data_IF_609168339088
#
_entry.id   IF_609168339088
#
_cell.length_a   1.000
_cell.length_b   1.000
_cell.length_c   1.000
_cell.angle_alpha   90.00
_cell.angle_beta   90.00
_cell.angle_gamma   90.00
#
_symmetry.space_group_name_H-M   'P 1'
#
loop_
_entity.id
_entity.type
_entity.pdbx_description
1 polymer ?
#
# COMPACT_ATOMS: atom_id res chain seq x y z
N UNK A 1 18.73 30.87 20.36
CA UNK A 1 17.90 32.13 20.73
C UNK A 1 17.43 33.85 21.19
N UNK A 2 18.01 33.49 22.30
CA UNK A 2 18.12 34.95 22.89
C UNK A 2 18.30 36.09 22.12
N UNK A 3 19.85 35.91 21.50
CA UNK A 3 20.16 36.57 20.22
C UNK A 3 18.93 37.19 18.94
N UNK A 4 18.40 36.27 18.66
CA UNK A 4 17.72 35.59 17.29
C UNK A 4 16.66 36.79 17.88
N UNK A 5 16.09 36.40 18.43
CA UNK A 5 13.98 36.78 19.17
C UNK A 5 15.04 38.27 19.68
N UNK A 6 15.58 38.64 20.41
CA UNK A 6 16.20 40.02 20.94
C UNK A 6 14.89 39.75 22.10
N UNK A 7 14.39 41.34 22.33
CA UNK A 7 13.87 42.05 22.93
C UNK A 7 12.39 41.06 23.25
N UNK A 8 12.03 39.83 22.63
CA UNK A 8 10.95 39.15 22.42
C UNK A 8 11.34 37.98 23.25
N UNK A 9 12.37 37.58 23.81
CA UNK A 9 13.01 36.45 24.01
C UNK A 9 11.59 35.90 25.50
N UNK A 10 11.69 36.70 26.15
CA UNK A 10 10.71 36.07 27.64
C UNK A 10 9.42 35.87 27.39
N UNK A 11 8.18 36.49 26.47
CA UNK A 11 7.55 35.81 25.78
C UNK A 11 7.31 35.33 24.87
N UNK A 12 8.80 34.96 23.97
CA UNK A 12 9.06 34.09 23.21
C UNK A 12 8.83 32.50 23.93
N UNK A 13 9.62 32.78 24.83
CA UNK A 13 10.43 31.28 26.02
C UNK A 13 9.17 31.19 26.78
N UNK A 14 8.55 31.63 26.93
CA UNK A 14 7.22 31.34 27.70
C UNK A 14 6.16 30.69 26.86
N UNK A 15 5.70 31.23 25.31
CA UNK A 15 4.97 30.70 24.52
C UNK A 15 5.47 29.36 23.49
N UNK A 16 6.62 28.58 23.66
CA UNK A 16 7.29 27.52 23.28
C UNK A 16 8.04 26.98 24.62
N UNK A 17 7.87 26.84 25.89
CA UNK A 17 8.15 26.10 26.81
C UNK A 17 9.71 26.49 27.11
N UNK A 18 10.13 26.73 26.95
CA UNK A 18 11.49 27.15 26.58
C UNK A 18 12.49 27.12 28.38
N UNK A 19 11.96 26.31 29.10
CA UNK A 19 12.33 25.63 30.28
C UNK A 19 13.23 24.30 30.43
N UNK A 20 13.74 24.27 31.70
CA UNK A 20 14.55 23.17 31.72
C UNK A 20 13.62 22.22 31.81
N UNK A 21 12.48 21.66 31.82
CA UNK A 21 11.42 20.46 31.55
C UNK A 21 11.19 19.96 30.71
N UNK A 22 11.49 20.68 29.22
CA UNK A 22 11.67 20.31 28.00
C UNK A 22 12.99 20.19 27.46
N UNK A 23 14.11 20.13 28.21
CA UNK A 23 15.84 20.53 27.57
C UNK A 23 15.53 18.78 26.89
N UNK A 24 15.68 18.39 25.95
CA UNK A 24 16.25 17.10 25.07
C UNK A 24 17.45 17.38 24.66
N UNK A 25 18.83 16.72 24.88
CA UNK A 25 20.03 16.79 24.59
C UNK A 25 20.14 17.43 24.33
N UNK A 26 20.25 18.55 25.22
CA UNK A 26 20.87 19.64 25.74
C UNK A 26 20.26 21.13 24.44
N UNK A 27 19.19 20.54 23.91
CA UNK A 27 18.52 21.57 22.83
C UNK A 27 17.17 21.30 23.34
N UNK A 28 16.79 22.28 22.55
CA UNK A 28 15.20 23.19 23.09
C UNK A 28 14.46 23.27 21.66
N UNK A 29 13.29 21.90 22.02
CA UNK A 29 12.50 21.99 20.77
C UNK A 29 11.13 22.87 20.91
N UNK A 30 10.85 23.60 19.87
CA UNK A 30 9.93 24.41 20.08
C UNK A 30 8.44 23.82 20.70
N UNK A 31 8.11 23.81 21.56
CA UNK A 31 6.69 22.99 21.80
C UNK A 31 5.73 23.62 22.52
N UNK A 32 4.74 23.93 22.21
CA UNK A 32 3.41 24.28 22.63
C UNK A 32 2.41 23.58 23.50
N UNK A 33 1.79 23.87 25.20
CA UNK A 33 0.59 23.03 25.78
C UNK A 33 -0.19 23.92 25.50
N UNK A 34 -0.46 25.03 25.73
CA UNK A 34 -1.78 25.79 24.97
C UNK A 34 -2.11 26.46 24.30
N UNK A 35 -3.19 26.50 23.96
CA UNK A 35 -3.36 27.09 22.10
C UNK A 35 -3.36 28.69 22.87
N UNK A 36 -3.23 29.70 21.35
CA UNK A 36 -2.91 30.86 21.26
C UNK A 36 -4.37 32.14 22.11
N UNK A 37 -5.38 31.39 22.59
CA UNK A 37 -6.52 32.07 23.19
C UNK A 37 -5.99 32.08 24.70
N UNK A 38 -5.75 30.55 25.23
CA UNK A 38 -5.47 30.80 26.16
C UNK A 38 -3.93 31.21 26.83
N UNK A 39 -3.11 31.10 25.86
CA UNK A 39 -1.85 32.07 26.16
C UNK A 39 -2.25 34.03 26.33
N UNK A 40 -2.76 34.08 25.00
CA UNK A 40 -3.37 35.40 25.79
C UNK A 40 -3.88 36.24 27.09
N UNK A 41 -5.23 34.74 27.59
CA UNK A 41 -5.79 35.15 29.11
C UNK A 41 -4.29 35.74 29.81
N UNK A 42 -3.52 34.81 29.68
CA UNK A 42 -1.62 35.00 30.58
C UNK A 42 -0.98 35.81 30.53
N UNK A 43 -0.77 36.57 29.48
CA UNK A 43 -0.66 38.11 29.19
C UNK A 43 -0.92 38.93 28.44
N UNK A 44 -1.04 40.51 28.86
CA UNK A 44 -1.54 41.26 28.50
C UNK A 44 -1.10 41.87 26.83
N UNK A 45 -1.44 41.02 26.03
CA UNK A 45 -0.71 41.29 24.50
C UNK A 45 -2.43 40.67 23.60
N UNK A 46 -3.13 41.49 22.58
CA UNK A 46 -3.83 41.29 21.75
C UNK A 46 -3.77 40.22 20.89
N UNK A 47 -4.56 39.20 20.77
CA UNK A 47 -4.40 38.12 20.09
C UNK A 47 -3.74 38.24 18.62
N UNK A 48 -4.24 39.40 17.75
CA UNK A 48 -3.74 39.68 16.37
C UNK A 48 -2.14 40.28 16.73
N UNK A 49 -1.62 40.92 17.24
CA UNK A 49 -0.44 41.41 18.20
C UNK A 49 0.62 40.11 18.30
N UNK A 50 0.15 39.02 18.97
CA UNK A 50 0.42 37.45 18.87
C UNK A 50 0.60 36.93 18.03
N UNK A 51 -0.43 36.80 17.44
CA UNK A 51 -0.08 35.97 15.90
C UNK A 51 1.07 36.88 15.38
N UNK A 52 1.37 38.05 14.97
CA UNK A 52 2.16 38.77 14.26
C UNK A 52 3.19 38.56 14.94
N UNK A 53 3.79 38.41 15.90
CA UNK A 53 4.64 38.16 16.72
C UNK A 53 5.28 36.76 16.68
N UNK A 54 4.70 35.61 16.88
CA UNK A 54 4.35 34.01 16.00
C UNK A 54 4.86 33.82 14.71
N UNK A 55 4.68 34.92 14.17
CA UNK A 55 5.01 34.63 12.19
C UNK A 55 6.33 35.40 12.43
N UNK A 56 6.49 36.53 12.91
CA UNK A 56 8.01 37.23 13.12
C UNK A 56 9.03 35.96 13.47
N UNK A 57 8.79 35.84 15.06
CA UNK A 57 9.92 34.77 15.32
C UNK A 57 9.49 33.61 14.63
N UNK A 58 8.99 32.95 14.01
CA UNK A 58 9.30 31.62 13.04
C UNK A 58 9.52 31.73 11.45
N UNK A 59 10.03 33.33 11.16
CA UNK A 59 10.75 33.81 10.09
C UNK A 59 12.04 33.57 10.27
N UNK A 60 12.28 34.40 11.59
CA UNK A 60 13.62 34.76 12.30
C UNK A 60 14.63 33.93 12.31
N UNK A 61 13.83 32.41 13.10
CA UNK A 61 14.35 31.58 13.65
C UNK A 61 14.32 30.34 11.53
N UNK A 62 13.16 30.54 10.94
CA UNK A 62 13.84 30.06 9.58
C UNK A 62 14.71 30.59 8.34
N UNK A 63 15.21 31.93 8.90
CA UNK A 63 16.02 32.06 7.91
C UNK A 63 17.46 32.50 8.93
N UNK A 64 17.54 32.06 10.36
CA UNK A 64 18.66 31.21 10.50
C UNK A 64 18.76 29.50 10.34
N UNK A 65 18.07 29.27 10.32
CA UNK A 65 17.66 27.43 9.97
C UNK A 65 18.17 27.45 8.45
N UNK A 66 18.07 28.08 7.54
CA UNK A 66 18.60 28.12 6.22
C UNK A 66 19.76 28.65 6.24
N UNK A 67 20.74 29.19 6.86
CA UNK A 67 21.92 28.98 7.32
C UNK A 67 22.99 27.84 7.45
N UNK A 68 22.22 26.83 7.75
CA UNK A 68 22.65 25.41 8.08
C UNK A 68 22.80 25.11 6.79
N UNK A 69 23.85 24.11 6.53
CA UNK A 69 24.15 22.84 5.61
C UNK A 69 22.51 22.19 5.43
N UNK A 70 22.10 22.19 4.44
CA UNK A 70 20.69 21.31 3.98
C UNK A 70 21.20 19.62 4.14
N UNK A 71 20.89 18.92 5.11
CA UNK A 71 20.97 17.25 4.47
C UNK A 71 20.86 17.03 3.39
N UNK A 72 21.42 15.63 2.86
CA UNK A 72 22.09 15.59 1.71
C UNK A 72 20.29 14.68 1.73
N UNK A 73 19.43 15.43 0.03
CA UNK A 73 18.73 14.80 -0.50
C UNK A 73 18.66 13.25 -1.14
N UNK A 74 18.37 12.29 -0.55
CA UNK A 74 18.01 11.26 -1.39
C UNK A 74 17.04 11.46 -1.92
N UNK A 75 17.71 11.70 -3.31
CA UNK A 75 16.45 11.29 -4.30
C UNK A 75 15.81 10.06 -5.44
N UNK A 76 16.99 9.39 -4.45
CA UNK A 76 16.46 8.01 -5.87
C UNK A 76 15.32 7.41 -5.35
N UNK A 77 14.38 6.74 -6.20
CA UNK A 77 12.95 6.41 -6.03
C UNK A 77 12.92 5.06 -6.56
N UNK A 78 12.47 4.29 -5.21
CA UNK A 78 12.68 2.98 -4.93
C UNK A 78 11.39 2.60 -5.45
N UNK A 79 11.33 0.99 -5.89
CA UNK A 79 10.22 0.87 -6.73
C UNK A 79 9.35 -0.24 -5.93
N UNK A 80 9.79 -0.66 -4.74
CA UNK A 80 9.08 -0.94 -3.63
C UNK A 80 8.48 -0.08 -3.22
N UNK A 81 9.01 1.37 -2.86
CA UNK A 81 8.00 2.85 -2.20
C UNK A 81 7.37 3.11 -3.12
N UNK A 82 7.47 3.20 -4.40
CA UNK A 82 6.12 3.38 -5.76
C UNK A 82 5.18 2.79 -5.71
N UNK A 83 5.40 1.43 -5.46
CA UNK A 83 4.21 0.58 -5.35
C UNK A 83 3.47 0.46 -4.22
N UNK A 84 4.04 0.30 -2.88
CA UNK A 84 3.61 0.91 -1.46
C UNK A 84 2.29 2.49 -1.68
N UNK A 85 3.03 3.21 -2.32
CA UNK A 85 2.29 4.58 -3.10
C UNK A 85 1.19 4.59 -4.21
N UNK A 86 2.02 3.39 -4.99
CA UNK A 86 0.46 3.10 -5.65
C UNK A 86 -0.56 2.97 -5.38
N UNK A 87 -0.42 1.43 -4.01
CA UNK A 87 -1.62 1.04 -3.37
C UNK A 87 -2.48 1.83 -2.61
N UNK A 88 -1.78 2.81 -1.52
CA UNK A 88 -2.18 3.70 -1.04
C UNK A 88 -3.08 5.16 -1.73
N UNK A 89 -2.66 5.05 -2.80
CA UNK A 89 -3.69 6.17 -3.86
C UNK A 89 -5.05 5.44 -4.63
N UNK A 90 -4.44 4.11 -4.38
CA UNK A 90 -5.60 3.16 -5.07
C UNK A 90 -6.89 3.09 -3.43
N UNK A 91 -6.29 2.90 -2.72
CA UNK A 91 -6.81 2.79 -1.01
C UNK A 91 -7.86 3.87 -0.84
N UNK A 92 -7.06 4.88 -1.11
CA UNK A 92 -7.82 6.43 -0.94
C UNK A 92 -8.70 6.64 -2.08
N UNK A 93 -8.47 6.14 -2.85
CA UNK A 93 -9.73 6.21 -4.33
C UNK A 93 -10.47 5.23 -3.92
N UNK A 94 -10.58 4.08 -3.66
CA UNK A 94 -11.83 3.03 -2.73
C UNK A 94 -12.94 3.72 -1.86
N UNK A 95 -12.00 4.37 -1.09
CA UNK A 95 -12.80 5.10 -0.03
C UNK A 95 -13.38 6.72 -0.29
N UNK A 96 -12.73 7.43 -1.21
CA UNK A 96 -13.28 8.44 -1.41
C UNK A 96 -14.12 8.80 -2.64
N UNK A 97 -13.95 8.26 -3.59
CA UNK A 97 -14.57 8.18 -4.73
C UNK A 97 -13.71 9.44 -5.84
N UNK A 98 -12.71 10.15 -5.40
CA UNK A 98 -11.86 10.83 -5.83
C UNK A 98 -11.05 10.71 -6.81
N UNK A 99 -11.31 10.89 -8.61
CA UNK A 99 -10.82 11.00 -9.40
C UNK A 99 -9.30 10.95 -9.78
N UNK A 100 -9.00 12.07 -8.54
CA UNK A 100 -7.66 12.35 -8.74
C UNK A 100 -6.55 11.63 -8.38
N UNK A 101 -6.95 10.70 -7.33
CA UNK A 101 -6.05 9.64 -6.78
C UNK A 101 -5.83 8.66 -7.75
N UNK A 102 -7.01 8.19 -8.36
CA UNK A 102 -6.88 7.06 -9.51
C UNK A 102 -5.80 7.90 -10.83
N UNK A 103 -6.08 9.04 -11.12
CA UNK A 103 -5.00 9.54 -11.94
C UNK A 103 -3.60 9.38 -11.34
N UNK A 104 -3.54 9.32 -10.35
CA UNK A 104 -2.04 9.58 -9.81
C UNK A 104 -1.42 8.06 -9.66
N UNK A 105 -2.43 7.23 -9.14
CA UNK A 105 -1.90 5.58 -9.64
C UNK A 105 -1.52 5.33 -10.51
N UNK A 106 -2.65 5.61 -11.57
CA UNK A 106 -2.38 4.97 -13.00
C UNK A 106 -0.86 5.46 -13.44
N UNK A 107 -0.57 6.89 -13.36
CA UNK A 107 0.88 7.73 -13.38
C UNK A 107 1.66 6.81 -12.64
N UNK A 108 1.27 6.49 -11.96
CA UNK A 108 2.56 5.56 -10.91
C UNK A 108 2.75 4.20 -11.53
N UNK A 109 1.97 3.54 -11.90
CA UNK A 109 1.99 2.19 -12.15
C UNK A 109 2.41 2.36 -14.04
N UNK A 110 2.11 3.17 -14.88
CA UNK A 110 2.39 3.19 -16.13
C UNK A 110 4.60 3.60 -15.83
N UNK A 111 4.60 4.41 -15.10
CA UNK A 111 6.24 4.39 -14.84
C UNK A 111 6.70 2.61 -14.34
N UNK A 112 6.20 2.63 -13.52
CA UNK A 112 6.91 1.41 -12.99
C UNK A 112 7.17 0.39 -14.32
N UNK A 113 5.70 0.16 -14.82
CA UNK A 113 5.55 -1.02 -15.95
C UNK A 113 6.62 -0.48 -17.32
N UNK A 114 6.90 0.85 -17.80
CA UNK A 114 7.86 1.34 -18.53
C UNK A 114 8.80 1.70 -18.57
N UNK A 115 8.91 2.24 -17.01
CA UNK A 115 10.73 2.42 -16.62
C UNK A 115 11.58 1.77 -15.71
N UNK A 116 10.50 1.04 -14.87
CA UNK A 116 11.33 -0.22 -13.77
C UNK A 116 11.02 -1.73 -14.12
N UNK A 117 10.16 -2.02 -15.43
CA UNK A 117 10.37 -2.87 -15.98
C UNK A 117 11.54 -3.38 -17.08
N UNK A 118 12.13 -4.08 -16.83
CA UNK A 118 12.98 -4.10 -18.27
C UNK A 118 12.85 -5.53 -19.46
N UNK A 119 13.38 -5.17 -20.59
CA UNK A 119 12.57 -5.71 -21.55
C UNK A 119 12.64 -7.50 -21.38
N UNK A 120 13.83 -8.04 -20.52
CA UNK A 120 13.81 -9.81 -20.44
C UNK A 120 12.44 -9.94 -19.14
N UNK A 121 11.58 -8.88 -18.65
CA UNK A 121 10.25 -8.81 -17.28
C UNK A 121 10.53 -8.65 -15.91
N UNK A 122 11.68 -8.79 -15.80
CA UNK A 122 12.61 -8.13 -14.49
C UNK A 122 12.43 -6.72 -13.92
N UNK A 123 12.25 -7.03 -13.20
CA UNK A 123 12.27 -5.07 -12.29
C UNK A 123 13.41 -4.45 -12.13
N UNK A 124 13.68 -3.18 -12.43
CA UNK A 124 14.70 -2.81 -11.52
C UNK A 124 14.03 -2.28 -9.97
N UNK A 125 15.18 -2.03 -9.22
CA UNK A 125 15.15 -1.49 -7.26
C UNK A 125 14.79 0.15 -8.16
N UNK A 126 15.40 0.85 -8.32
CA UNK A 126 15.84 2.18 -8.27
C UNK A 126 16.00 2.73 -9.60
N UNK A 127 15.49 3.85 -9.87
CA UNK A 127 15.58 4.96 -10.63
C UNK A 127 16.15 6.39 -9.93
N UNK A 128 17.29 6.55 -10.10
CA UNK A 128 17.82 8.14 -10.34
C UNK A 128 18.62 8.61 -11.70
N UNK A 129 18.38 10.10 -11.55
CA UNK A 129 18.90 10.64 -13.07
C UNK A 129 18.41 10.34 -14.27
N UNK A 130 17.20 9.83 -14.27
CA UNK A 130 17.07 9.23 -16.14
C UNK A 130 17.18 7.46 -15.90
N UNK A 131 17.91 6.77 -14.83
CA UNK A 131 17.92 5.88 -15.60
C UNK A 131 17.71 4.73 -14.25
N UNK A 132 17.40 3.46 -14.61
CA UNK A 132 17.18 2.16 -13.65
C UNK A 132 18.23 1.44 -13.50
N UNK A 133 19.02 0.93 -12.77
CA UNK A 133 20.07 0.55 -12.47
C UNK A 133 20.31 -0.97 -12.01
N UNK A 134 19.90 -1.33 -10.78
CA UNK A 134 19.72 -2.08 -9.60
C UNK A 134 19.18 -2.62 -9.76
N UNK A 135 19.23 -4.52 -10.30
CA UNK A 135 18.16 -5.61 -9.84
C UNK A 135 17.32 -5.67 -9.07
N UNK A 136 16.01 -5.82 -8.96
CA UNK A 136 14.70 -5.55 -7.97
C UNK A 136 15.12 -6.83 -7.09
N UNK A 137 14.87 -6.94 -5.90
CA UNK A 137 14.53 -7.58 -4.68
C UNK A 137 13.25 -8.37 -4.82
N UNK A 138 13.18 -9.24 -4.18
CA UNK A 138 11.80 -9.75 -3.99
C UNK A 138 10.67 -8.71 -3.17
N UNK A 139 10.53 -8.12 -2.52
CA UNK A 139 10.16 -6.73 -1.84
C UNK A 139 9.69 -5.96 -3.23
N UNK A 140 10.39 -5.54 -4.15
CA UNK A 140 9.78 -5.01 -5.32
C UNK A 140 9.11 -5.42 -5.91
N UNK A 141 8.86 -7.16 -6.35
CA UNK A 141 7.93 -7.42 -7.20
C UNK A 141 6.98 -8.05 -6.35
N UNK A 142 6.91 -8.65 -4.74
CA UNK A 142 5.97 -8.58 -4.24
C UNK A 142 4.65 -7.56 -3.84
N UNK A 143 5.35 -6.06 -3.87
CA UNK A 143 5.02 -4.47 -3.93
C UNK A 143 3.86 -4.31 -5.16
N UNK A 144 4.74 -4.73 -6.33
CA UNK A 144 4.53 -4.15 -7.51
C UNK A 144 3.08 -5.21 -8.01
N UNK A 145 3.39 -6.49 -7.54
CA UNK A 145 2.37 -7.46 -7.57
C UNK A 145 0.90 -7.13 -6.91
N UNK A 146 0.87 -6.37 -5.64
CA UNK A 146 0.01 -6.64 -4.60
C UNK A 146 -0.79 -4.98 -5.31
N UNK A 147 0.05 -3.86 -5.54
CA UNK A 147 -0.33 -2.76 -6.36
C UNK A 147 -1.27 -2.82 -7.58
N UNK A 148 -0.74 -3.66 -8.29
CA UNK A 148 -1.46 -3.76 -9.66
C UNK A 148 -2.55 -5.15 -9.69
N UNK A 149 -2.67 -5.80 -8.35
CA UNK A 149 -3.53 -6.35 -8.47
C UNK A 149 -4.97 -5.07 -7.43
N UNK A 150 -4.71 -4.92 -7.42
CA UNK A 150 -5.08 -3.46 -6.16
C UNK A 150 -5.83 -2.48 -7.11
N UNK A 151 -5.38 -2.36 -8.06
CA UNK A 151 -5.45 -1.35 -9.60
C UNK A 151 -6.31 -2.10 -10.47
N UNK A 152 -6.19 -3.05 -10.61
CA UNK A 152 -7.40 -3.87 -11.65
C UNK A 152 -8.67 -3.85 -10.57
N UNK A 153 -8.63 -4.00 -9.59
CA UNK A 153 -9.73 -4.14 -8.65
C UNK A 153 -10.45 -2.65 -9.10
N UNK A 154 -10.07 -1.85 -9.40
CA UNK A 154 -10.95 -0.30 -9.30
C UNK A 154 -10.68 0.41 -10.91
N UNK A 155 -9.74 -0.69 -11.49
CA UNK A 155 -9.93 -0.05 -13.60
C UNK A 155 -10.68 -0.79 -14.25
N UNK A 156 -10.70 -2.31 -13.46
CA UNK A 156 -11.14 -3.34 -14.57
C UNK A 156 -10.98 -3.58 -15.66
N UNK A 157 -9.59 -2.80 -15.61
CA UNK A 157 -8.35 -3.12 -16.98
C UNK A 157 -7.35 -4.40 -16.56
N UNK A 158 -7.72 -5.48 -17.01
CA UNK A 158 -6.61 -6.67 -16.99
C UNK A 158 -5.44 -6.75 -17.79
N UNK A 159 -4.62 -5.70 -17.98
CA UNK A 159 -3.40 -5.53 -18.46
C UNK A 159 -2.86 -5.94 -16.82
N UNK A 160 -3.17 -4.84 -15.87
CA UNK A 160 -2.57 -4.85 -14.95
C UNK A 160 -2.20 -6.06 -14.19
N UNK A 161 -3.59 -6.66 -14.10
CA UNK A 161 -3.51 -8.40 -13.14
C UNK A 161 -2.66 -8.83 -14.38
N UNK A 162 -2.81 -9.47 -15.70
CA UNK A 162 -1.86 -9.91 -16.77
C UNK A 162 -0.24 -9.67 -16.58
N UNK A 163 0.08 -8.55 -15.95
CA UNK A 163 1.30 -8.09 -15.48
C UNK A 163 1.89 -8.33 -14.20
N UNK A 164 0.53 -8.59 -13.30
CA UNK A 164 0.84 -8.65 -11.75
C UNK A 164 0.93 -10.01 -12.22
N UNK A 165 0.79 -10.93 -12.68
CA UNK A 165 0.59 -12.64 -12.91
C UNK A 165 2.26 -13.03 -13.35
N UNK A 166 2.46 -12.07 -14.62
CA UNK A 166 3.97 -12.26 -15.09
C UNK A 166 5.14 -12.12 -14.53
N UNK A 167 4.85 -10.99 -13.50
CA UNK A 167 6.05 -10.84 -12.02
C UNK A 167 6.14 -11.70 -11.63
N UNK A 168 4.63 -12.52 -10.75
CA UNK A 168 4.18 -13.42 -10.23
C UNK A 168 5.26 -14.74 -10.27
N UNK A 169 5.10 -14.88 -11.81
CA UNK A 169 5.83 -16.20 -12.70
C UNK A 169 7.27 -16.24 -12.75
N UNK A 170 8.11 -14.44 -12.59
CA UNK A 170 9.34 -14.19 -13.06
C UNK A 170 9.86 -14.84 -11.93
N UNK A 171 9.12 -14.51 -10.20
CA UNK A 171 9.62 -14.75 -9.00
C UNK A 171 10.08 -15.87 -8.90
N UNK A 172 9.04 -17.44 -9.07
CA UNK A 172 9.10 -18.61 -8.97
C UNK A 172 10.55 -19.10 -9.77
N UNK A 173 10.59 -18.31 -10.83
CA UNK A 173 12.10 -18.56 -12.08
C UNK A 173 13.54 -18.20 -11.25
N UNK A 174 13.13 -17.01 -10.56
CA UNK A 174 14.55 -16.25 -9.84
C UNK A 174 14.50 -16.44 -8.18
N UNK A 175 13.88 -16.14 -7.88
CA UNK A 175 13.60 -16.18 -6.13
C UNK A 175 13.14 -17.47 -5.26
N UNK A 176 12.47 -18.20 -6.24
CA UNK A 176 12.01 -19.08 -5.10
C UNK A 176 12.34 -20.07 -4.76
N UNK A 177 12.83 -20.99 -3.85
CA UNK A 177 13.41 -22.09 -2.99
C UNK A 177 12.75 -23.11 -2.67
N UNK A 178 12.70 -24.35 -4.06
CA UNK A 178 12.29 -25.55 -3.78
C UNK A 178 12.20 -26.30 -2.58
N UNK A 179 13.27 -26.35 -1.60
CA UNK A 179 13.40 -26.69 -0.38
C UNK A 179 12.70 -25.79 0.71
N UNK A 180 12.76 -25.01 0.56
CA UNK A 180 12.09 -23.91 2.06
C UNK A 180 10.61 -24.33 1.45
N UNK A 181 10.67 -23.64 0.45
CA UNK A 181 9.01 -23.13 -0.30
C UNK A 181 8.80 -22.43 0.10
N UNK A 182 9.93 -21.46 0.02
CA UNK A 182 9.46 -19.74 -0.09
C UNK A 182 10.38 -19.03 -0.80
N UNK A 183 10.01 -17.84 -0.97
CA UNK A 183 11.15 -17.04 -1.71
C UNK A 183 12.47 -16.20 -1.28
N UNK A 184 13.46 -16.44 -1.87
CA UNK A 184 14.74 -15.83 -1.37
C UNK A 184 14.46 -14.15 -1.47
N UNK A 185 15.22 -13.31 -0.77
CA UNK A 185 15.35 -12.03 -1.15
C UNK A 185 16.06 -11.94 -2.01
N UNK A 186 17.16 -11.63 -2.71
CA UNK A 186 17.74 -11.63 -4.41
C UNK A 186 18.35 -12.52 -4.95
N UNK A 187 18.07 -12.13 -6.04
CA UNK A 187 17.56 -13.11 -7.17
C UNK A 187 18.94 -14.13 -7.58
N UNK A 188 18.64 -15.14 -8.71
CA UNK A 188 20.08 -15.84 -8.43
C UNK A 188 20.49 -15.72 -9.88
N UNK A 189 20.06 -14.62 -10.04
CA UNK A 189 20.80 -13.28 -11.21
C UNK A 189 22.05 -12.57 -10.42
N UNK A 190 21.73 -12.26 -9.43
CA UNK A 190 22.47 -11.34 -8.78
C UNK A 190 23.73 -12.14 -8.26
N UNK A 191 25.10 -11.29 -8.16
CA UNK A 191 26.33 -11.77 -7.64
C UNK A 191 26.28 -12.78 -6.74
N UNK A 192 26.70 -14.31 -6.37
CA UNK A 192 26.48 -15.07 -5.59
C UNK A 192 26.97 -14.09 -4.53
N UNK A 193 25.94 -14.70 -3.13
CA UNK A 193 25.88 -14.22 -1.82
C UNK A 193 26.70 -15.63 -0.81
N UNK A 194 27.45 -15.46 -0.09
CA UNK A 194 27.42 -16.71 0.62
C UNK A 194 25.87 -17.53 1.60
N UNK A 195 25.16 -16.70 1.64
CA UNK A 195 23.63 -17.15 1.61
C UNK A 195 23.10 -16.09 1.54
N UNK A 196 21.60 -16.48 1.03
CA UNK A 196 20.48 -16.03 0.23
C UNK A 196 19.44 -15.81 1.33
N UNK A 197 19.42 -14.71 1.98
CA UNK A 197 18.28 -14.29 3.29
C UNK A 197 16.54 -14.76 2.46
N UNK A 198 16.01 -15.09 3.84
CA UNK A 198 14.56 -15.58 3.26
C UNK A 198 14.07 -14.40 4.18
N UNK A 199 12.64 -13.51 3.80
CA UNK A 199 12.39 -12.69 4.71
C UNK A 199 11.06 -12.95 5.06
N UNK A 200 10.38 -13.24 6.48
CA UNK A 200 9.72 -13.68 7.07
C UNK A 200 8.93 -12.89 8.05
N UNK A 201 9.14 -12.02 8.36
CA UNK A 201 9.12 -11.15 9.92
C UNK A 201 8.47 -9.85 9.56
N UNK A 202 7.20 -9.70 9.27
CA UNK A 202 6.62 -8.65 9.43
C UNK A 202 7.59 -7.06 10.26
N UNK A 203 7.54 -5.98 9.92
CA UNK A 203 8.07 -5.25 11.03
C UNK A 203 7.73 -4.31 9.95
N UNK A 204 8.06 -2.64 10.15
CA UNK A 204 7.74 -1.61 9.89
C UNK A 204 7.01 -1.72 8.57
N UNK A 205 7.30 -2.21 7.63
CA UNK A 205 6.40 -3.43 6.67
C UNK A 205 6.11 -4.24 6.40
N UNK A 206 5.42 -5.50 5.75
CA UNK A 206 5.43 -6.32 5.84
C UNK A 206 6.29 -6.91 4.93
N UNK A 207 6.77 -8.26 5.27
CA UNK A 207 7.43 -9.10 5.06
C UNK A 207 7.83 -9.17 3.49
N UNK A 208 8.52 -9.65 2.54
CA UNK A 208 8.26 -9.82 0.88
C UNK A 208 7.57 -10.78 0.92
N UNK A 209 8.29 -12.15 1.90
CA UNK A 209 7.41 -13.19 1.56
C UNK A 209 5.82 -13.10 2.27
N UNK A 210 5.68 -12.34 2.89
CA UNK A 210 3.93 -12.33 3.89
C UNK A 210 3.51 -11.50 2.82
N UNK A 211 3.66 -10.83 1.76
CA UNK A 211 3.35 -10.10 0.50
C UNK A 211 2.85 -11.28 -0.46
N UNK A 212 4.28 -11.75 -0.90
CA UNK A 212 3.49 -12.69 -2.14
C UNK A 212 2.81 -13.73 -1.41
N UNK A 213 2.86 -14.26 -0.78
CA UNK A 213 2.02 -14.87 -0.03
C UNK A 213 0.54 -14.47 -0.25
N UNK A 214 -0.01 -13.50 -0.10
CA UNK A 214 -0.91 -12.94 -0.17
C UNK A 214 -1.16 -12.78 -1.10
N UNK A 215 -0.62 -12.56 -2.43
CA UNK A 215 -0.44 -12.20 -3.71
C UNK A 215 -0.69 -13.63 -4.56
N UNK A 216 -0.04 -14.74 -3.94
CA UNK A 216 -0.26 -15.81 -5.01
C UNK A 216 -1.62 -16.51 -4.41
N UNK A 217 -2.07 -16.18 -3.36
CA UNK A 217 -3.49 -16.50 -2.52
C UNK A 217 -4.84 -15.66 -3.88
N UNK A 218 -4.29 -14.60 -3.83
CA UNK A 218 -5.69 -13.59 -4.76
C UNK A 218 -5.09 -14.04 -6.31
N UNK A 219 -3.91 -14.28 -6.66
CA UNK A 219 -4.08 -14.68 -8.01
C UNK A 219 -4.47 -16.25 -8.42
N UNK A 220 -4.24 -16.97 -7.13
CA UNK A 220 -5.05 -18.00 -7.31
C UNK A 220 -6.34 -18.34 -8.04
N UNK A 221 -7.19 -17.78 -7.44
CA UNK A 221 -8.37 -16.95 -7.52
C UNK A 221 -9.08 -16.31 -9.00
N UNK A 222 -8.07 -15.31 -9.15
CA UNK A 222 -8.01 -14.72 -10.25
C UNK A 222 -8.03 -15.31 -11.63
N UNK A 223 -6.74 -16.76 -11.62
CA UNK A 223 -6.36 -17.31 -12.79
C UNK A 223 -6.41 -18.70 -12.53
N UNK A 224 -7.67 -19.15 -11.30
CA UNK A 224 -7.75 -20.77 -11.41
C UNK A 224 -6.23 -21.23 -11.00
N UNK A 225 -5.55 -21.10 -10.34
CA UNK A 225 -4.02 -21.24 -10.08
C UNK A 225 -4.03 -22.35 -9.03
N UNK A 226 -4.07 -24.26 -8.84
CA UNK A 226 -3.88 -24.10 -8.20
C UNK A 226 -2.83 -24.18 -7.24
N UNK A 227 -1.53 -24.46 -8.10
CA UNK A 227 -0.14 -24.25 -7.74
C UNK A 227 -0.03 -23.09 -7.10
N UNK A 228 -0.38 -21.79 -6.99
CA UNK A 228 -0.20 -20.60 -6.51
C UNK A 228 -1.14 -21.12 -4.75
N UNK A 229 -2.25 -21.51 -5.08
CA UNK A 229 -3.08 -21.79 -3.83
C UNK A 229 -2.03 -22.63 -3.09
N UNK A 230 -1.88 -23.89 -3.37
CA UNK A 230 -0.82 -24.54 -2.57
C UNK A 230 0.32 -24.18 -1.91
N UNK A 231 0.99 -23.03 -3.04
CA UNK A 231 2.65 -22.30 -2.56
C UNK A 231 1.83 -21.61 -1.45
N UNK A 232 0.93 -20.38 -1.48
CA UNK A 232 0.80 -19.87 -0.64
C UNK A 232 0.18 -20.61 0.94
N UNK A 233 -0.45 -21.41 0.60
CA UNK A 233 -0.50 -22.13 1.78
C UNK A 233 0.64 -22.78 2.14
N UNK A 234 1.05 -23.43 1.95
CA UNK A 234 2.64 -23.51 2.45
C UNK A 234 3.25 -22.84 2.99
N UNK A 235 3.57 -21.88 2.51
CA UNK A 235 4.41 -20.67 3.17
C UNK A 235 3.64 -20.26 4.04
N UNK A 236 2.09 -19.95 4.15
CA UNK A 236 1.53 -19.73 5.91
C UNK A 236 1.88 -20.76 6.95
N UNK A 237 1.86 -22.11 6.48
CA UNK A 237 2.36 -22.95 6.88
C UNK A 237 3.85 -23.46 7.77
N UNK A 238 4.55 -22.64 7.16
CA UNK A 238 6.34 -22.79 7.35
C UNK A 238 6.25 -21.31 8.35
N UNK A 239 5.05 -20.59 9.03
CA UNK A 239 5.47 -19.52 9.68
C UNK A 239 4.45 -19.06 11.00
N UNK A 240 3.94 -20.63 10.87
CA UNK A 240 2.50 -20.81 11.76
C UNK A 240 3.44 -20.70 13.63
N UNK A 241 4.46 -21.25 13.68
CA UNK A 241 4.92 -21.31 15.01
C UNK A 241 5.67 -19.79 15.50
N UNK A 242 6.05 -18.91 14.54
CA UNK A 242 6.50 -17.39 14.59
C UNK A 242 4.85 -16.75 14.95
N UNK A 243 3.89 -16.65 13.92
CA UNK A 243 2.43 -16.17 14.39
C UNK A 243 2.12 -16.30 15.93
N UNK A 244 2.26 -17.71 16.12
CA UNK A 244 1.57 -18.24 17.75
C UNK A 244 3.13 -17.63 18.47
N UNK A 245 3.87 -17.40 18.61
CA UNK A 245 4.96 -16.94 19.16
C UNK A 245 5.01 -15.67 19.55
N UNK A 246 5.26 -15.19 18.48
CA UNK A 246 5.00 -13.56 18.20
C UNK A 246 4.04 -12.58 17.00
N UNK A 247 2.86 -12.44 17.65
CA UNK A 247 1.64 -12.26 16.43
C UNK A 247 2.17 -11.01 15.53
N UNK A 248 2.51 -10.23 16.50
CA UNK A 248 3.24 -8.67 15.73
C UNK A 248 3.77 -8.95 14.67
N UNK A 249 4.76 -9.85 14.92
CA UNK A 249 5.88 -9.90 13.31
C UNK A 249 5.08 -10.77 12.61
N UNK A 250 3.72 -10.95 12.78
CA UNK A 250 3.16 -11.91 11.70
C UNK A 250 1.67 -10.78 11.14
N UNK A 251 1.39 -9.68 11.30
CA UNK A 251 0.17 -9.50 11.41
C UNK A 251 -0.42 -9.58 9.58
N UNK A 252 0.49 -9.42 8.74
CA UNK A 252 -0.09 -10.08 6.96
C UNK A 252 -0.31 -11.16 7.07
N UNK A 253 1.01 -11.99 7.58
CA UNK A 253 0.68 -13.58 7.53
C UNK A 253 -0.88 -13.59 7.99
N UNK A 254 -1.23 -13.73 9.04
CA UNK A 254 -2.72 -13.02 9.52
C UNK A 254 -3.65 -12.99 8.90
N UNK A 255 -3.57 -12.05 8.33
CA UNK A 255 -4.00 -11.47 7.22
C UNK A 255 -4.29 -12.31 6.52
N UNK A 256 -3.54 -13.36 5.88
CA UNK A 256 -3.78 -14.81 4.82
C UNK A 256 -4.54 -15.39 5.57
N UNK A 257 -4.02 -15.65 6.55
CA UNK A 257 -5.09 -16.74 7.55
C UNK A 257 -6.03 -16.79 8.15
N UNK A 258 -6.77 -15.04 8.43
CA UNK A 258 -8.19 -14.82 8.22
C UNK A 258 -8.78 -15.41 6.45
N UNK A 259 -8.54 -14.93 5.57
CA UNK A 259 -8.41 -14.91 3.99
C UNK A 259 -8.99 -16.63 4.28
N UNK A 260 -7.99 -17.38 4.71
CA UNK A 260 -8.47 -19.01 4.52
C UNK A 260 -9.04 -19.59 5.43
N UNK A 261 -9.62 -19.15 6.90
CA UNK A 261 -10.41 -19.62 7.74
C UNK A 261 -12.31 -19.01 7.30
N UNK A 262 -12.60 -18.16 6.72
CA UNK A 262 -14.02 -17.69 6.33
C UNK A 262 -13.89 -17.67 5.18
N UNK A 263 -14.95 -17.69 4.84
CA UNK A 263 -15.74 -17.22 3.61
C UNK A 263 -14.88 -16.37 2.59
N UNK A 264 -14.11 -17.07 1.49
CA UNK A 264 -13.53 -15.64 1.11
C UNK A 264 -14.86 -15.30 -0.44
N UNK A 265 -14.80 -14.49 -0.61
CA UNK A 265 -16.22 -13.94 -1.65
C UNK A 265 -15.45 -13.73 -2.82
N UNK A 266 -16.08 -13.95 -3.86
CA UNK A 266 -15.64 -13.62 -5.43
C UNK A 266 -16.63 -12.94 -5.39
N UNK A 267 -16.41 -11.67 -5.89
CA UNK A 267 -17.51 -10.66 -6.43
C UNK A 267 -17.19 -10.45 -7.81
N UNK A 268 -17.78 -10.85 -8.71
CA UNK A 268 -17.59 -10.92 -9.86
C UNK A 268 -18.65 -10.11 -10.97
N UNK A 269 -18.45 -8.74 -11.38
CA UNK A 269 -18.98 -7.78 -12.10
C UNK A 269 -18.97 -8.07 -13.08
N UNK A 270 -19.97 -7.89 -14.15
CA UNK A 270 -19.97 -8.26 -15.37
C UNK A 270 -20.73 -7.14 -16.24
N UNK A 271 -20.49 -6.13 -17.22
CA UNK A 271 -21.32 -5.52 -17.80
C UNK A 271 -21.03 -3.69 -18.06
N UNK A 272 -21.68 -3.00 -18.94
CA UNK A 272 -21.52 -2.16 -19.60
C UNK A 272 -21.30 -0.90 -17.48
N UNK A 273 -22.19 -1.66 -16.52
CA UNK A 273 -21.88 -0.40 -15.30
C UNK A 273 -21.31 -0.79 -14.25
N UNK A 274 -20.10 -1.87 -14.86
CA UNK A 274 -19.38 -2.62 -13.86
C UNK A 274 -18.37 -1.72 -13.08
N UNK A 275 -17.62 -0.78 -13.86
CA UNK A 275 -16.94 0.55 -12.96
C UNK A 275 -17.87 0.79 -11.80
N UNK A 276 -18.79 1.61 -12.30
CA UNK A 276 -20.08 2.29 -11.43
C UNK A 276 -20.60 1.49 -10.33
N UNK A 277 -20.71 0.14 -10.53
CA UNK A 277 -20.90 -1.30 -9.19
C UNK A 277 -19.57 -1.49 -8.29
N UNK A 278 -18.72 -1.17 -9.20
CA UNK A 278 -17.41 -1.51 -8.09
C UNK A 278 -17.57 -0.25 -7.18
N UNK A 279 -17.11 0.94 -7.52
CA UNK A 279 -17.07 2.22 -7.26
C UNK A 279 -18.24 2.09 -5.87
N UNK A 280 -19.13 1.37 -6.15
CA UNK A 280 -21.08 1.97 -5.07
C UNK A 280 -20.13 0.19 -3.68
N UNK A 281 -19.92 -1.00 -3.91
CA UNK A 281 -19.07 -1.68 -3.62
C UNK A 281 -18.14 -1.47 -2.67
N UNK A 282 -17.05 -0.54 -3.25
CA UNK A 282 -16.23 -0.36 -3.02
C UNK A 282 -16.46 0.82 -1.26
N UNK A 283 -17.61 1.46 -1.29
CA UNK A 283 -17.90 2.38 -0.25
C UNK A 283 -18.18 1.50 1.38
N UNK A 284 -18.57 0.26 1.05
CA UNK A 284 -18.82 -0.59 2.10
C UNK A 284 -17.13 -0.90 2.43
N UNK A 285 -16.46 -1.31 3.41
CA UNK A 285 -15.67 -1.95 4.14
C UNK A 285 -16.11 -3.79 3.89
N UNK A 286 -15.58 -4.55 3.32
CA UNK A 286 -16.26 -5.90 3.45
C UNK A 286 -14.52 -6.55 3.57
N UNK A 287 -14.45 -7.15 4.75
CA UNK A 287 -13.46 -8.13 4.90
C UNK A 287 -13.41 -9.35 3.67
N UNK A 288 -12.40 -9.79 3.74
CA UNK A 288 -12.67 -11.30 2.87
C UNK A 288 -12.90 -11.33 1.49
N UNK A 289 -12.96 -9.89 0.68
CA UNK A 289 -13.16 -10.25 -0.43
C UNK A 289 -12.73 -9.85 -1.34
N UNK A 290 -12.78 -9.92 -2.92
CA UNK A 290 -11.85 -10.15 -4.25
C UNK A 290 -13.20 -9.58 -5.21
N UNK A 291 -12.73 -8.27 -6.06
CA UNK A 291 -13.35 -8.02 -7.06
C UNK A 291 -13.04 -8.62 -7.88
N UNK A 292 -13.67 -9.25 -9.11
CA UNK A 292 -13.30 -9.37 -10.68
C UNK A 292 -14.14 -9.04 -11.49
N UNK A 293 -13.70 -8.45 -12.42
CA UNK A 293 -14.90 -7.61 -13.02
C UNK A 293 -14.10 -7.27 -14.93
N UNK A 294 -15.34 -6.85 -15.96
CA UNK A 294 -15.48 -6.46 -17.20
C UNK A 294 -16.15 -5.74 -17.69
N UNK A 295 -16.20 -4.59 -17.79
CA UNK A 295 -17.21 -4.04 -19.19
C UNK A 295 -17.48 -4.62 -20.46
N UNK A 296 -16.84 -5.56 -20.72
CA UNK A 296 -16.64 -7.07 -21.51
C UNK A 296 -15.97 -8.09 -21.47
N UNK A 297 -16.47 -8.81 -22.63
CA UNK A 297 -16.64 -10.12 -22.76
C UNK A 297 -14.83 -10.52 -21.86
N UNK A 298 -14.80 -11.52 -21.27
CA UNK A 298 -13.19 -12.06 -20.58
C UNK A 298 -13.28 -13.21 -20.38
N UNK A 299 -11.77 -13.43 -20.39
CA UNK A 299 -11.02 -14.91 -20.72
C UNK A 299 -10.86 -15.25 -19.23
N UNK A 300 -11.01 -14.58 -17.91
CA UNK A 300 -10.64 -14.56 -17.13
C UNK A 300 -11.75 -15.99 -16.40
N UNK A 301 -11.04 -16.72 -15.67
CA UNK A 301 -11.75 -17.92 -15.38
C UNK A 301 -12.93 -17.61 -13.89
N UNK A 302 -13.29 -16.57 -13.25
CA UNK A 302 -14.31 -15.94 -12.87
C UNK A 302 -15.33 -15.36 -13.61
N UNK A 303 -15.11 -15.10 -15.09
CA UNK A 303 -15.85 -13.82 -15.57
C UNK A 303 -16.38 -14.43 -16.98
N UNK A 304 -15.61 -15.94 -17.08
CA UNK A 304 -16.57 -16.29 -18.28
C UNK A 304 -17.49 -17.00 -18.35
N UNK A 305 -18.32 -17.16 -19.72
CA UNK A 305 -20.10 -16.90 -19.80
C UNK A 305 -21.01 -16.39 -18.67
N UNK A 306 -20.37 -15.20 -18.29
CA UNK A 306 -20.93 -14.01 -17.73
C UNK A 306 -21.39 -13.01 -18.14
N UNK A 307 -20.71 -12.50 -19.24
CA UNK A 307 -20.95 -11.19 -19.67
C UNK A 307 -22.15 -11.79 -21.01
N UNK A 308 -23.07 -11.02 -20.69
CA UNK A 308 -24.70 -10.65 -21.11
C UNK A 308 -24.37 -9.18 -21.77
N UNK A 309 -24.72 -8.46 -23.34
CA UNK A 309 -24.61 -7.39 -23.74
C UNK A 309 -25.48 -6.24 -23.31
N UNK A 310 -25.67 -5.02 -22.97
CA UNK A 310 -26.70 -4.11 -22.22
C UNK A 310 -26.94 -4.51 -21.27
N UNK A 311 -26.35 -5.18 -20.24
CA UNK A 311 -26.57 -5.37 -18.90
C UNK A 311 -25.63 -5.34 -18.04
N UNK A 312 -25.80 -5.23 -16.92
CA UNK A 312 -24.58 -5.37 -15.68
C UNK A 312 -25.27 -6.47 -14.76
N UNK A 313 -24.44 -7.53 -14.38
CA UNK A 313 -24.88 -8.76 -13.85
C UNK A 313 -23.74 -8.81 -12.70
N UNK A 314 -24.29 -9.05 -11.34
CA UNK A 314 -23.32 -9.17 -10.05
C UNK A 314 -23.38 -10.40 -9.44
N UNK A 315 -22.09 -11.50 -9.60
CA UNK A 315 -22.40 -12.82 -8.92
C UNK A 315 -21.63 -12.89 -7.78
N UNK A 316 -21.80 -13.07 -6.40
CA UNK A 316 -21.57 -13.18 -5.18
C UNK A 316 -21.22 -15.10 -5.00
N UNK A 317 -19.88 -15.26 -5.17
CA UNK A 317 -19.41 -16.62 -5.10
C UNK A 317 -18.43 -16.93 -4.34
N UNK A 318 -18.44 -18.15 -3.76
CA UNK A 318 -17.59 -18.53 -2.62
C UNK A 318 -16.52 -19.92 -2.94
N UNK A 319 -15.63 -20.06 -3.29
CA UNK A 319 -14.89 -21.54 -3.20
C UNK A 319 -15.56 -21.96 -5.13
N UNK A 320 -15.74 -21.16 -5.64
CA UNK A 320 -16.16 -21.06 -7.25
C UNK A 320 -17.90 -21.56 -7.28
N UNK A 321 -18.50 -21.86 -6.75
CA UNK A 321 -19.65 -21.47 -6.28
C UNK A 321 -20.69 -20.44 -6.08
N UNK A 322 -21.56 -19.74 -7.24
CA UNK A 322 -22.30 -18.79 -7.10
C UNK A 322 -23.72 -18.73 -6.32
N UNK A 323 -24.06 -18.01 -5.92
CA UNK A 323 -25.39 -17.73 -5.80
C UNK A 323 -26.37 -17.06 -6.79
N UNK A 324 -27.58 -16.53 -6.78
CA UNK A 324 -28.30 -16.27 -7.92
C UNK A 324 -27.62 -14.77 -8.21
N UNK A 325 -27.57 -14.52 -9.76
CA UNK A 325 -27.08 -13.12 -10.60
C UNK A 325 -28.24 -12.22 -9.88
N UNK A 326 -27.41 -10.72 -9.45
CA UNK A 326 -28.20 -9.49 -9.21
C UNK A 326 -27.80 -8.33 -10.05
N UNK A 327 -28.53 -7.75 -10.32
CA UNK A 327 -28.21 -6.40 -11.34
C UNK A 327 -28.32 -5.30 -10.39
N UNK A 328 -28.53 -5.23 -8.93
CA UNK A 328 -27.89 -4.42 -8.32
C UNK A 328 -26.86 -4.23 -7.22
N UNK A 329 -26.63 -3.42 -7.13
CA UNK A 329 -24.93 -3.62 -5.90
C UNK A 329 -25.81 -3.72 -4.65
N UNK A 330 -27.00 -2.65 -3.75
CA UNK A 330 -27.74 -3.42 -2.75
C UNK A 330 -28.10 -4.87 -2.68
N UNK A 331 -28.62 -5.65 -3.49
CA UNK A 331 -28.81 -6.82 -3.46
C UNK A 331 -27.55 -8.39 -3.30
N UNK A 332 -26.72 -7.47 -4.17
CA UNK A 332 -25.10 -8.10 -4.09
C UNK A 332 -24.56 -7.96 -2.75
N UNK A 333 -24.50 -6.80 -1.87
CA UNK A 333 -23.97 -6.85 -0.56
C UNK A 333 -25.32 -7.88 0.43
N UNK A 334 -26.19 -7.28 0.23
CA UNK A 334 -27.45 -8.77 0.85
C UNK A 334 -27.07 -10.02 0.66
N UNK A 335 -26.30 -10.74 -0.04
CA UNK A 335 -25.97 -11.83 0.02
C UNK A 335 -24.61 -12.11 0.44
N UNK A 336 -24.02 -11.23 1.10
CA UNK A 336 -22.58 -11.57 1.72
C UNK A 336 -22.76 -11.61 3.28
N UNK A 337 -22.78 -12.54 3.77
CA UNK A 337 -22.71 -13.55 5.39
C UNK A 337 -21.48 -12.61 5.84
N UNK A 338 -21.62 -11.57 6.27
CA UNK A 338 -20.62 -10.58 6.94
C UNK A 338 -21.38 -10.44 8.24
N UNK A 339 -20.76 -11.05 9.29
CA UNK A 339 -21.17 -10.75 10.59
C UNK A 339 -20.35 -9.11 11.26
N UNK A 340 -20.78 -8.75 11.51
CA UNK A 340 -20.21 -7.21 11.36
C UNK A 340 -20.16 -7.19 12.85
#
# INVERSE_FOLDING_TARGET
LKYIISDDFELFADYYNINTSFLWEEKYNLHRTITDEEFYKKHPIEIDQLKQKVKNWKQLLFEQRNKKERPRLDDKVLTSWNALMLKGYVDVYKAFGDHHFLTIALKNANFISKVQQNEEGGLFRNFKNGKSTINAYLEDYATVIDAYISLYQVTLDENWLQQANQLAMYTFDHFFDTNSKMFFFTSNLDKELVSRKIETDDNVIPSSNSIMANNLFKLSYYFNNKSYKDTSVQMLHNIKNIMLNYGAGASNWACLHSNLLGDYYEIAIVGDNALEATKEINKQYIPNKLIVGSTQESNLPLLQNKYTPNSTTIYVCVDGACLLPVSETKKALEQLKISI
#
